data_IF_221881671538
#
_entry.id   IF_221881671538
#
_cell.length_a   1.000
_cell.length_b   1.000
_cell.length_c   1.000
_cell.angle_alpha   90.00
_cell.angle_beta   90.00
_cell.angle_gamma   90.00
#
_symmetry.space_group_name_H-M   'P 1'
#
loop_
_entity.id
_entity.type
_entity.pdbx_description
1 polymer ?
#
# COMPACT_ATOMS: atom_id res chain seq x y z
N UNK A 1 -6.36 -8.51 12.87
CA UNK A 1 -7.96 -8.73 11.82
C UNK A 1 -9.04 -8.15 12.40
N UNK A 2 -9.09 -7.68 13.46
CA UNK A 2 -10.23 -7.05 13.82
C UNK A 2 -10.33 -5.44 13.75
N UNK A 3 -9.37 -4.70 12.96
CA UNK A 3 -9.64 -3.98 12.59
C UNK A 3 -9.97 -3.66 11.43
N UNK A 4 -9.37 -4.77 10.18
CA UNK A 4 -9.72 -4.33 9.04
C UNK A 4 -11.55 -5.02 8.93
N UNK A 5 -11.94 -6.19 9.57
CA UNK A 5 -13.24 -6.46 9.75
C UNK A 5 -14.30 -4.93 9.98
N UNK A 6 -13.52 -4.47 10.85
CA UNK A 6 -14.76 -3.56 11.39
C UNK A 6 -14.94 -2.33 10.45
N UNK A 7 -13.43 -2.09 9.43
CA UNK A 7 -13.71 -0.85 8.21
C UNK A 7 -14.55 -1.70 7.43
N UNK A 8 -14.56 -2.91 6.78
CA UNK A 8 -15.53 -3.79 6.22
C UNK A 8 -16.60 -3.93 6.07
N UNK A 9 -17.29 -3.91 7.83
CA UNK A 9 -18.45 -3.57 7.80
C UNK A 9 -19.30 -2.52 8.20
N UNK A 10 -18.24 -1.08 7.97
CA UNK A 10 -18.19 0.25 8.03
C UNK A 10 -19.01 1.08 6.78
N UNK A 11 -18.31 0.45 5.85
CA UNK A 11 -18.25 1.04 4.56
C UNK A 11 -19.05 -0.19 3.79
N UNK A 12 -19.33 -0.90 4.23
CA UNK A 12 -20.65 -1.96 3.58
C UNK A 12 -19.50 -2.94 2.01
N UNK A 13 -20.21 -3.86 1.44
CA UNK A 13 -19.08 -4.59 0.45
C UNK A 13 -19.28 -4.23 -0.56
N UNK A 14 -19.69 -3.48 -1.04
CA UNK A 14 -19.57 -2.20 -2.66
C UNK A 14 -17.82 -1.43 -2.38
N UNK A 15 -18.02 -0.50 -1.31
CA UNK A 15 -16.45 -0.05 -0.80
C UNK A 15 -15.44 -1.73 -0.24
N UNK A 16 -15.74 -2.43 -0.27
CA UNK A 16 -14.26 -3.58 0.29
C UNK A 16 -14.30 -4.22 -1.13
N UNK A 17 -15.17 -4.27 -2.24
CA UNK A 17 -15.03 -5.04 -3.58
C UNK A 17 -14.05 -3.58 -4.38
N UNK A 18 -14.43 -2.58 -4.26
CA UNK A 18 -14.00 -1.20 -4.80
C UNK A 18 -12.52 -1.33 -4.67
N UNK A 19 -12.42 -1.19 -2.85
CA UNK A 19 -10.96 -0.94 -2.75
C UNK A 19 -9.79 -2.40 -3.13
N UNK A 20 -10.66 -3.95 -3.10
CA UNK A 20 -10.09 -4.90 -3.73
C UNK A 20 -9.84 -4.54 -5.15
N UNK A 21 -10.30 -4.11 -5.89
CA UNK A 21 -10.33 -3.71 -7.26
C UNK A 21 -8.94 -2.82 -7.38
N UNK A 22 -8.73 -1.85 -6.77
CA UNK A 22 -8.04 -0.78 -6.68
C UNK A 22 -6.53 -1.31 -6.41
N UNK A 23 -6.49 -2.54 -5.19
CA UNK A 23 -5.11 -3.16 -5.11
C UNK A 23 -5.17 -3.68 -5.61
N UNK A 24 -5.40 -4.86 -6.65
CA UNK A 24 -5.33 -5.48 -7.60
C UNK A 24 -4.56 -4.83 -8.64
N UNK A 25 -5.17 -3.49 -9.18
CA UNK A 25 -4.82 -3.35 -10.49
C UNK A 25 -3.79 -2.31 -10.31
N UNK A 26 -3.36 -1.93 -8.92
CA UNK A 26 -2.28 -1.05 -8.88
C UNK A 26 -0.88 -2.06 -8.24
N UNK A 27 -1.70 -3.46 -8.04
CA UNK A 27 -0.61 -4.65 -7.85
C UNK A 27 0.01 -4.81 -9.10
N UNK A 28 -1.10 -5.13 -9.84
CA UNK A 28 -0.86 -5.84 -11.46
C UNK A 28 0.33 -5.62 -11.98
N UNK A 29 0.08 -3.37 -12.22
CA UNK A 29 0.83 -2.59 -13.19
C UNK A 29 1.93 -2.85 -12.31
N UNK A 30 2.23 -2.81 -11.00
CA UNK A 30 3.67 -3.01 -10.79
C UNK A 30 4.30 -4.23 -10.91
N UNK A 31 3.75 -5.85 -10.71
CA UNK A 31 4.08 -6.62 -10.88
C UNK A 31 4.13 -6.82 -12.44
N UNK A 32 3.80 -6.28 -13.48
CA UNK A 32 4.28 -6.59 -14.86
C UNK A 32 5.55 -5.74 -14.95
N UNK A 33 6.44 -4.59 -14.09
CA UNK A 33 7.34 -3.92 -14.34
C UNK A 33 8.19 -5.13 -13.14
N UNK A 34 7.98 -5.95 -12.94
CA UNK A 34 8.55 -6.67 -12.59
C UNK A 34 9.21 -8.10 -13.12
N UNK A 35 8.15 -8.31 -13.96
CA UNK A 35 8.57 -8.89 -14.85
C UNK A 35 9.24 -8.66 -16.80
N UNK A 36 8.87 -7.07 -16.76
CA UNK A 36 9.30 -6.67 -17.76
C UNK A 36 9.82 -5.07 -17.27
N UNK A 37 11.14 -5.52 -17.09
CA UNK A 37 12.38 -4.71 -16.24
C UNK A 37 12.41 -3.40 -17.42
N UNK A 38 12.49 -2.11 -16.68
CA UNK A 38 14.09 -1.22 -17.69
C UNK A 38 14.83 -1.73 -18.23
N UNK A 39 15.26 -1.48 -19.49
CA UNK A 39 16.08 -1.16 -20.17
C UNK A 39 17.10 -1.17 -19.57
N UNK A 40 17.76 0.01 -18.98
CA UNK A 40 18.36 1.19 -18.29
C UNK A 40 17.84 1.02 -16.42
N UNK A 41 18.24 0.45 -15.71
CA UNK A 41 17.91 1.03 -14.59
C UNK A 41 18.69 2.40 -14.17
N UNK A 42 17.91 3.10 -13.68
CA UNK A 42 18.45 4.25 -12.39
C UNK A 42 19.52 4.21 -11.59
N UNK A 43 20.92 4.73 -11.58
CA UNK A 43 22.21 4.48 -10.70
C UNK A 43 21.81 4.16 -9.34
N UNK A 44 20.55 4.69 -8.58
CA UNK A 44 20.15 4.37 -7.29
C UNK A 44 19.73 2.98 -6.81
N UNK A 45 18.89 2.02 -7.85
CA UNK A 45 18.11 1.29 -8.04
C UNK A 45 19.45 0.40 -8.08
N UNK A 46 20.17 0.10 -8.63
CA UNK A 46 21.64 -0.54 -8.59
C UNK A 46 22.62 -0.27 -7.41
N UNK A 47 22.33 0.63 -6.85
CA UNK A 47 23.33 1.24 -5.42
C UNK A 47 22.41 0.04 -4.88
N UNK A 48 21.17 0.66 -4.24
CA UNK A 48 20.80 -0.62 -3.62
C UNK A 48 20.63 -1.83 -3.49
N UNK A 49 20.59 -2.30 -5.18
CA UNK A 49 20.90 -3.71 -4.82
C UNK A 49 22.40 -3.95 -4.82
N UNK A 50 23.28 -3.58 -5.32
CA UNK A 50 24.25 -3.81 -4.49
C UNK A 50 24.61 -4.25 -3.03
N UNK A 51 24.20 -3.20 -2.08
CA UNK A 51 23.79 -2.95 -1.33
C UNK A 51 23.43 -4.46 -0.82
N UNK A 52 21.99 -4.83 -0.72
CA UNK A 52 21.51 -5.86 -0.64
C UNK A 52 22.07 -7.32 -0.66
N UNK A 53 23.23 -7.20 -2.20
CA UNK A 53 23.96 -8.66 -2.60
C UNK A 53 25.19 -8.50 -1.80
N UNK A 54 25.73 -7.29 -1.39
CA UNK A 54 26.53 -7.38 -0.34
C UNK A 54 26.94 -8.03 0.83
N UNK A 55 25.21 -7.67 1.67
CA UNK A 55 24.53 -7.74 2.72
C UNK A 55 23.94 -9.55 3.03
N UNK A 56 23.98 -9.93 1.56
CA UNK A 56 23.05 -11.56 1.70
C UNK A 56 24.42 -12.41 1.80
N UNK A 57 25.65 -11.98 0.43
CA UNK A 57 26.51 -12.93 0.43
C UNK A 57 27.82 -12.27 1.29
N UNK A 58 28.32 -11.45 1.76
CA UNK A 58 29.48 -11.01 2.75
C UNK A 58 29.17 -11.14 4.16
N UNK A 59 27.36 -10.81 4.21
CA UNK A 59 27.23 -10.09 5.18
C UNK A 59 27.18 -8.30 6.03
N UNK A 60 27.92 -7.84 5.17
CA UNK A 60 28.90 -6.29 5.47
C UNK A 60 27.45 -5.14 4.70
N UNK A 61 27.46 -4.11 5.25
CA UNK A 61 27.11 -3.23 5.04
C UNK A 61 27.63 -1.59 4.55
N UNK A 62 27.84 -1.67 3.44
CA UNK A 62 29.09 -0.76 2.57
C UNK A 62 30.18 -1.26 2.43
N UNK A 63 31.40 -0.69 2.13
CA UNK A 63 32.83 -0.97 1.86
C UNK A 63 33.16 -1.52 2.73
N UNK A 64 33.91 -2.95 3.09
CA UNK A 64 34.93 -3.48 3.52
C UNK A 64 36.05 -3.45 2.57
N UNK A 65 37.38 -2.74 3.16
CA UNK A 65 38.21 -3.26 1.85
C UNK A 65 38.92 -5.02 1.38
N UNK A 66 38.76 -4.87 0.47
CA UNK A 66 38.79 -6.14 -0.09
C UNK A 66 37.34 -6.83 -0.64
N UNK A 67 36.14 -6.20 -0.42
CA UNK A 67 35.04 -6.96 -1.07
C UNK A 67 34.35 -6.68 -2.37
N UNK A 68 34.04 -7.60 -3.05
CA UNK A 68 33.42 -7.65 -4.55
C UNK A 68 32.61 -7.02 -4.74
N UNK A 69 31.55 -6.42 -3.86
CA UNK A 69 30.31 -6.08 -3.59
C UNK A 69 29.94 -4.75 -3.31
N UNK A 70 29.70 -3.56 -4.34
CA UNK A 70 28.60 -2.25 -3.54
C UNK A 70 28.95 -1.06 -4.16
N UNK A 71 28.42 -0.11 -3.77
CA UNK A 71 28.90 1.42 -4.69
C UNK A 71 29.56 2.07 -3.56
N UNK A 72 30.38 2.98 -3.87
CA UNK A 72 31.38 3.84 -2.96
C UNK A 72 30.49 4.17 -2.22
N UNK A 73 31.09 4.52 -1.25
CA UNK A 73 30.09 4.99 0.17
C UNK A 73 31.32 6.71 0.07
N UNK A 74 30.75 7.94 -0.04
CA UNK A 74 31.33 9.13 0.23
C UNK A 74 31.14 9.64 1.33
N UNK A 75 30.46 9.04 2.38
CA UNK A 75 30.00 9.40 3.82
C UNK A 75 29.14 8.01 4.10
N UNK A 76 29.36 7.86 5.43
CA UNK A 76 28.34 6.88 5.93
C UNK A 76 26.81 7.12 6.01
N UNK A 77 26.27 8.37 5.72
CA UNK A 77 24.56 9.21 5.34
C UNK A 77 24.62 8.27 4.07
N UNK A 78 25.21 8.45 2.60
CA UNK A 78 24.54 8.56 1.56
C UNK A 78 23.78 6.90 1.42
N UNK A 79 23.85 6.35 1.85
CA UNK A 79 22.58 5.32 1.47
C UNK A 79 21.77 4.61 3.34
N UNK A 80 20.65 4.70 3.15
CA UNK A 80 19.98 4.10 4.14
C UNK A 80 20.10 2.68 3.78
N UNK A 81 20.53 1.80 5.17
CA UNK A 81 20.09 0.66 5.36
C UNK A 81 18.75 0.18 5.38
N UNK A 82 17.70 0.81 5.26
CA UNK A 82 16.55 -0.11 5.49
C UNK A 82 16.07 -0.61 3.95
N UNK A 83 15.94 -0.39 2.88
CA UNK A 83 15.79 -0.65 1.74
C UNK A 83 16.68 -2.33 1.49
N UNK A 84 18.31 -2.21 1.70
CA UNK A 84 19.06 -3.19 1.43
C UNK A 84 18.99 -4.42 2.38
N UNK A 85 18.24 -3.69 3.82
CA UNK A 85 18.16 -5.23 4.77
C UNK A 85 17.16 -5.58 4.25
N UNK A 86 15.95 -5.61 3.65
CA UNK A 86 14.79 -5.71 3.36
C UNK A 86 14.57 -6.75 2.24
N UNK A 87 15.66 -6.11 1.47
CA UNK A 87 16.26 -7.01 -0.42
C UNK A 87 16.72 -8.18 0.07
N UNK A 88 18.24 -7.93 1.11
CA UNK A 88 19.01 -9.15 1.40
C UNK A 88 18.35 -10.15 1.87
N UNK A 89 16.99 -10.17 2.98
CA UNK A 89 16.07 -10.99 3.69
C UNK A 89 15.11 -11.20 2.97
N UNK A 90 14.74 -10.76 1.44
CA UNK A 90 14.02 -11.54 0.82
C UNK A 90 14.80 -12.49 -0.43
N UNK A 91 16.13 -11.99 -0.43
CA UNK A 91 17.13 -12.75 -0.80
C UNK A 91 17.46 -14.66 -0.08
N UNK A 92 17.68 -14.02 1.14
CA UNK A 92 17.85 -15.14 2.00
C UNK A 92 16.28 -15.93 2.37
N UNK A 93 15.08 -15.57 2.14
CA UNK A 93 13.88 -16.34 1.82
C UNK A 93 13.86 -16.62 0.23
N UNK A 94 14.56 -16.50 -0.49
CA UNK A 94 14.25 -17.11 -1.91
C UNK A 94 15.41 -17.92 -1.89
N UNK A 95 16.03 -17.50 -1.44
CA UNK A 95 17.73 -18.64 -2.10
C UNK A 95 18.17 -18.23 -2.91
N UNK A 96 18.61 -16.63 -3.31
CA UNK A 96 19.18 -16.43 -3.92
C UNK A 96 19.50 -14.85 -4.08
N UNK A 97 20.27 -14.33 -4.84
CA UNK A 97 20.33 -12.58 -5.66
C UNK A 97 19.67 -12.74 -6.69
N UNK A 98 18.32 -12.53 -7.41
CA UNK A 98 18.28 -12.19 -8.54
C UNK A 98 17.70 -10.94 -8.62
N UNK A 99 17.52 -10.16 -9.86
CA UNK A 99 16.73 -8.89 -10.14
C UNK A 99 15.28 -8.66 -9.74
N UNK A 100 14.69 -10.04 -10.38
CA UNK A 100 13.06 -9.82 -10.12
C UNK A 100 12.63 -9.80 -8.76
N UNK A 101 13.30 -9.93 -7.29
CA UNK A 101 13.19 -9.93 -5.87
C UNK A 101 12.92 -8.75 -5.22
N UNK A 102 14.04 -7.73 -5.47
CA UNK A 102 13.95 -6.59 -4.95
C UNK A 102 12.40 -5.74 -5.71
N UNK A 103 12.33 -5.33 -7.32
CA UNK A 103 11.59 -5.25 -7.52
C UNK A 103 10.18 -6.07 -7.16
N UNK A 104 9.63 -6.90 -6.94
CA UNK A 104 8.84 -7.72 -6.33
C UNK A 104 8.32 -7.28 -5.13
N UNK A 105 9.50 -7.02 -4.32
CA UNK A 105 9.35 -6.52 -2.58
C UNK A 105 8.55 -5.06 -3.00
N UNK A 106 9.34 -4.48 -4.12
CA UNK A 106 8.96 -2.68 -4.26
C UNK A 106 7.16 -3.14 -4.55
N UNK A 107 7.26 -3.92 -5.57
CA UNK A 107 5.84 -4.27 -5.87
C UNK A 107 4.60 -4.64 -4.79
N UNK A 108 4.90 -5.21 -3.81
CA UNK A 108 4.85 -5.56 -2.34
C UNK A 108 4.34 -4.78 -1.52
N UNK A 109 5.17 -3.64 -1.33
CA UNK A 109 4.87 -2.42 -0.69
C UNK A 109 4.19 -1.34 -1.28
N UNK A 110 4.41 -1.19 -2.41
CA UNK A 110 3.58 -0.66 -2.92
C UNK A 110 1.97 -1.02 -3.61
N UNK A 111 1.48 -2.00 -3.22
CA UNK A 111 0.54 -2.97 -2.73
C UNK A 111 -0.09 -2.28 -1.61
N UNK A 112 0.85 -2.46 -0.30
CA UNK A 112 0.69 -2.26 1.16
C UNK A 112 0.39 -0.43 0.87
N UNK A 113 0.93 0.42 0.61
CA UNK A 113 1.03 2.08 0.35
C UNK A 113 -0.72 2.12 0.39
N UNK A 114 -1.31 1.42 -1.10
CA UNK A 114 -2.70 1.29 -1.15
C UNK A 114 -3.40 1.07 -0.06
N UNK A 115 -3.36 0.16 0.84
CA UNK A 115 -4.25 -0.08 1.68
C UNK A 115 -3.81 0.96 2.84
N UNK A 116 -2.58 1.66 3.15
CA UNK A 116 -2.19 2.17 4.44
C UNK A 116 -2.76 3.82 4.05
N UNK A 117 -2.78 4.20 2.66
CA UNK A 117 -3.83 5.43 2.21
C UNK A 117 -5.09 5.07 2.84
N UNK A 118 -5.67 4.27 2.07
CA UNK A 118 -7.21 4.33 2.47
C UNK A 118 -7.25 4.14 4.10
N UNK A 119 -6.66 3.01 5.01
CA UNK A 119 -6.75 3.60 6.36
C UNK A 119 -6.25 4.80 6.80
N UNK A 120 -5.79 5.88 6.80
CA UNK A 120 -4.71 6.76 6.95
C UNK A 120 -6.35 7.41 6.72
N UNK A 121 -6.68 7.89 5.77
CA UNK A 121 -7.84 8.08 5.25
C UNK A 121 -9.36 8.17 6.05
N UNK A 122 -9.49 7.03 5.89
CA UNK A 122 -10.36 6.52 6.88
C UNK A 122 -10.40 6.80 8.26
N UNK A 123 -9.05 7.12 8.72
CA UNK A 123 -8.81 7.62 9.86
C UNK A 123 -9.43 9.02 10.07
N UNK A 124 -8.53 9.67 9.24
CA UNK A 124 -8.88 10.88 9.24
C UNK A 124 -9.96 11.93 9.70
N UNK A 125 -10.96 11.15 8.58
CA UNK A 125 -12.41 11.41 8.45
C UNK A 125 -13.16 11.32 9.43
N UNK A 126 -12.56 10.25 10.49
CA UNK A 126 -13.75 9.76 11.91
C UNK A 126 -14.83 9.04 11.64
N UNK A 127 -15.15 8.41 12.46
CA UNK A 127 -16.70 7.55 12.37
C UNK A 127 -17.67 8.76 12.20
N UNK A 128 -18.47 8.11 10.57
CA UNK A 128 -19.53 8.55 9.99
C UNK A 128 -20.46 8.57 10.65
N UNK A 129 -20.85 9.78 11.40
CA UNK A 129 -22.00 10.18 12.27
C UNK A 129 -21.02 11.46 13.18
N UNK A 130 -20.17 11.73 13.43
CA UNK A 130 -19.61 12.82 13.93
C UNK A 130 -19.61 14.25 13.41
N UNK A 131 -20.00 14.53 12.13
CA UNK A 131 -20.75 15.38 11.75
C UNK A 131 -22.00 15.92 11.50
N UNK A 132 -22.44 16.83 11.83
CA UNK A 132 -24.24 17.56 11.94
C UNK A 132 -24.87 17.46 12.50
N UNK A 133 -24.96 18.14 14.16
CA UNK A 133 -26.13 18.53 14.54
C UNK A 133 -26.50 18.13 15.68
N UNK A 134 -26.65 19.48 16.69
CA UNK A 134 -27.71 19.37 18.27
C UNK A 134 -28.98 19.00 17.48
N UNK A 135 -29.74 18.97 18.94
CA UNK A 135 -31.16 19.11 19.04
C UNK A 135 -32.14 18.01 18.87
N UNK A 136 -32.86 17.20 19.69
CA UNK A 136 -33.47 15.99 19.73
C UNK A 136 -34.67 16.62 18.90
N UNK A 137 -35.97 15.35 18.54
CA UNK A 137 -37.17 15.66 18.78
C UNK A 137 -37.94 13.85 18.29
N UNK A 138 -38.72 13.60 19.31
CA UNK A 138 -39.33 12.02 19.43
C UNK A 138 -40.02 12.58 17.91
N UNK A 139 -40.61 11.79 16.60
CA UNK A 139 -41.67 11.19 15.90
C UNK A 139 -42.16 10.14 15.63
N UNK A 140 -43.22 9.39 16.24
CA UNK A 140 -44.09 8.03 15.91
C UNK A 140 -44.02 7.60 14.22
N UNK A 141 -43.76 6.23 14.78
CA UNK A 141 -44.35 4.79 13.64
C UNK A 141 -44.87 5.76 12.33
N UNK A 142 -44.79 4.51 11.72
CA UNK A 142 -45.57 4.41 10.20
C UNK A 142 -45.35 3.03 9.55
N UNK A 143 -46.02 1.65 9.34
CA UNK A 143 -45.62 0.82 8.68
C UNK A 143 -45.99 0.85 7.58
N UNK A 144 -45.25 -0.19 6.77
CA UNK A 144 -45.42 -0.98 5.28
C UNK A 144 -44.75 -0.47 4.09
N UNK A 145 -43.69 0.85 4.34
CA UNK A 145 -43.10 1.52 2.93
C UNK A 145 -41.79 1.43 3.03
N UNK A 146 -41.04 0.89 4.12
CA UNK A 146 -40.06 1.51 4.86
C UNK A 146 -39.01 0.61 4.42
N UNK A 147 -39.07 -0.63 3.63
CA UNK A 147 -37.86 -1.63 4.05
C UNK A 147 -36.93 -1.28 2.49
N UNK A 148 -37.46 -0.98 1.40
CA UNK A 148 -36.21 -0.69 0.19
C UNK A 148 -35.91 0.50 0.38
N UNK A 149 -36.89 1.49 0.81
CA UNK A 149 -36.48 2.80 0.53
C UNK A 149 -34.93 3.37 1.96
N UNK A 150 -34.89 2.69 2.93
CA UNK A 150 -33.92 2.13 4.09
C UNK A 150 -32.99 1.75 3.38
N UNK A 151 -33.11 0.58 2.78
CA UNK A 151 -31.87 0.13 2.05
C UNK A 151 -30.61 0.81 0.93
N UNK A 152 -32.13 1.21 0.30
CA UNK A 152 -31.44 2.51 -0.85
C UNK A 152 -30.42 3.80 0.11
N UNK A 153 -31.28 4.09 0.81
CA UNK A 153 -30.84 5.11 1.69
C UNK A 153 -29.34 4.99 2.60
N UNK A 154 -29.25 3.56 3.01
CA UNK A 154 -27.73 2.92 3.98
C UNK A 154 -27.07 2.82 2.73
N UNK A 155 -27.51 2.14 1.83
CA UNK A 155 -26.40 2.05 0.82
C UNK A 155 -25.46 2.99 0.11
N UNK A 156 -26.70 4.55 0.14
CA UNK A 156 -25.91 6.17 -0.50
C UNK A 156 -24.66 6.30 0.43
N UNK A 157 -25.49 6.25 1.59
CA UNK A 157 -25.01 6.90 2.69
C UNK A 157 -23.22 6.26 3.02
N UNK A 158 -23.56 4.82 3.12
CA UNK A 158 -22.34 4.22 3.00
C UNK A 158 -21.23 4.49 2.01
N UNK A 159 -21.70 4.78 0.65
CA UNK A 159 -20.45 4.35 -0.27
C UNK A 159 -20.37 6.25 -0.30
N UNK A 160 -20.85 7.11 -0.05
CA UNK A 160 -20.48 8.64 -0.36
C UNK A 160 -19.41 8.80 1.23
N UNK A 161 -19.23 7.71 2.21
CA UNK A 161 -18.60 8.09 2.91
C UNK A 161 -17.20 6.86 2.76
N UNK A 162 -17.19 6.30 2.30
CA UNK A 162 -16.22 5.26 1.41
C UNK A 162 -15.51 6.09 0.37
N UNK A 163 -16.09 7.04 -0.55
CA UNK A 163 -15.63 7.93 -1.14
C UNK A 163 -14.05 8.57 -1.21
N UNK A 164 -14.10 9.11 -0.38
CA UNK A 164 -12.63 9.76 0.03
C UNK A 164 -11.85 8.99 0.05
N UNK A 165 -11.54 8.07 1.28
CA UNK A 165 -10.76 7.06 0.91
C UNK A 165 -10.55 6.06 -0.10
N UNK A 166 -11.31 5.66 -0.61
CA UNK A 166 -11.60 4.69 -1.84
C UNK A 166 -10.61 6.07 -3.13
N UNK A 167 -10.32 7.40 -3.09
CA UNK A 167 -9.67 8.20 -4.24
C UNK A 167 -8.90 8.05 -3.63
N UNK A 168 -8.47 8.38 -2.22
CA UNK A 168 -6.99 8.88 -1.74
C UNK A 168 -6.43 7.23 -1.94
N UNK A 169 -6.77 5.85 -1.93
CA UNK A 169 -6.58 4.39 -2.57
C UNK A 169 -5.95 4.70 -3.77
N UNK A 170 -7.35 5.19 -4.68
CA UNK A 170 -6.88 4.98 -6.19
C UNK A 170 -6.07 6.08 -6.44
N UNK A 171 -5.58 7.41 -6.20
CA UNK A 171 -4.22 8.09 -6.09
C UNK A 171 -2.98 7.12 -5.77
N UNK A 172 -2.94 6.51 -4.64
CA UNK A 172 -1.87 5.98 -4.99
C UNK A 172 -1.73 4.56 -5.69
N UNK A 173 -2.31 4.35 -5.86
CA UNK A 173 -2.41 2.72 -7.26
C UNK A 173 -2.04 2.99 -7.93
N UNK A 174 -2.00 4.99 -8.94
CA UNK A 174 -2.04 5.40 -10.01
C UNK A 174 -0.90 6.39 -10.48
N UNK A 175 -1.02 7.28 -8.67
CA UNK A 175 -0.02 8.35 -8.83
C UNK A 175 1.62 7.85 -9.73
N UNK A 176 2.43 8.46 -10.34
CA UNK A 176 3.37 7.51 -10.89
C UNK A 176 4.21 6.29 -10.42
N UNK A 177 3.92 5.04 -11.01
CA UNK A 177 4.63 4.12 -10.54
C UNK A 177 5.96 4.49 -10.78
N UNK A 178 6.97 5.39 -9.69
CA UNK A 178 8.29 4.91 -9.53
C UNK A 178 8.85 3.86 -9.45
N UNK A 179 9.52 3.30 -10.72
CA UNK A 179 10.14 2.31 -10.66
C UNK A 179 11.46 2.54 -11.43
#
# INVERSE_FOLDING_TARGET
MQVLKSYFTRYGRGATIALAVIVCAGFLVRAWVVVNPLADPGDDALAYRALAEALYVDGTFGYQAGSSSGPEFKSPSDWSPGAPLIYAGAYYLTGGVRDGVARGVEALFGAASILLAFLLTARLLGPPGAASGPSGRSRRQGSDGRTEKNLLDESTVSWRQALPPLVAAGLVAFYPPFI
#
